data_IF_721278873237
#
_entry.id   IF_721278873237
#
_cell.length_a   1.000
_cell.length_b   1.000
_cell.length_c   1.000
_cell.angle_alpha   90.00
_cell.angle_beta   90.00
_cell.angle_gamma   90.00
#
_symmetry.space_group_name_H-M   'P 1'
#
loop_
_entity.id
_entity.type
_entity.pdbx_description
1 polymer ?
#
# COMPACT_ATOMS: atom_id res chain seq x y z
N UNK A 1 -0.77 -7.30 -13.62
CA UNK A 1 -0.42 -7.84 -11.72
C UNK A 1 0.01 -6.47 -11.00
N UNK A 2 -0.24 -6.28 -9.96
CA UNK A 2 0.19 -5.35 -9.10
C UNK A 2 0.74 -6.29 -7.84
N UNK A 3 1.57 -5.78 -6.90
CA UNK A 3 2.38 -6.03 -5.62
C UNK A 3 2.11 -4.42 -4.52
N UNK A 4 1.83 -4.56 -3.79
CA UNK A 4 2.10 -2.95 -3.58
C UNK A 4 2.06 -2.56 -1.89
N UNK A 5 2.83 -2.53 -1.13
CA UNK A 5 2.58 -1.86 0.53
C UNK A 5 1.62 -1.12 0.25
N UNK A 6 0.56 -0.85 1.79
CA UNK A 6 -0.06 0.02 2.21
C UNK A 6 -0.25 0.13 3.55
N UNK A 7 -0.62 1.28 3.58
CA UNK A 7 -1.59 1.35 4.75
C UNK A 7 -1.94 0.10 5.48
N UNK A 8 -1.74 -0.04 6.94
CA UNK A 8 -2.03 -1.25 7.86
C UNK A 8 -3.60 -0.62 8.49
N UNK A 9 -4.37 -1.68 8.66
CA UNK A 9 -5.83 -1.33 8.91
C UNK A 9 -5.62 -1.36 10.37
N UNK A 10 -4.73 -1.36 11.32
CA UNK A 10 -4.38 -1.95 12.58
C UNK A 10 -3.60 -0.12 13.13
N UNK A 11 -4.60 0.64 13.73
CA UNK A 11 -4.48 1.90 14.05
C UNK A 11 -3.30 2.32 14.60
N UNK A 12 -2.81 1.39 15.50
CA UNK A 12 -1.47 1.63 16.02
C UNK A 12 -0.57 2.05 15.04
N UNK A 13 -0.64 0.98 13.88
CA UNK A 13 0.72 0.90 12.98
C UNK A 13 0.97 2.09 12.20
N UNK A 14 -0.76 2.20 11.39
CA UNK A 14 -1.27 3.43 10.99
C UNK A 14 -0.58 4.45 11.17
N UNK A 15 -0.71 4.80 12.82
CA UNK A 15 -0.21 6.28 13.07
C UNK A 15 1.25 6.24 12.94
N UNK A 16 2.32 5.42 12.99
CA UNK A 16 3.24 5.13 13.26
C UNK A 16 3.55 5.49 11.08
N UNK A 17 2.78 4.72 10.78
CA UNK A 17 3.28 4.98 9.18
C UNK A 17 2.88 6.31 8.41
N UNK A 18 1.71 7.06 9.26
CA UNK A 18 1.72 8.42 8.79
C UNK A 18 3.13 9.26 9.21
N UNK A 19 3.64 9.24 10.64
CA UNK A 19 4.72 9.87 11.38
C UNK A 19 5.45 9.43 10.71
N UNK A 20 6.16 7.81 9.84
CA UNK A 20 7.55 8.24 9.04
C UNK A 20 7.36 8.72 7.45
N UNK A 21 6.16 8.88 7.10
CA UNK A 21 5.99 9.05 5.52
C UNK A 21 6.46 9.94 5.10
N UNK A 22 6.76 11.17 5.87
CA UNK A 22 7.62 12.41 5.38
C UNK A 22 9.11 12.00 5.28
N UNK A 23 9.47 11.31 5.98
CA UNK A 23 10.96 10.86 5.97
C UNK A 23 11.39 9.50 5.03
N UNK A 24 10.00 8.80 4.53
CA UNK A 24 10.59 7.46 3.63
C UNK A 24 10.26 8.52 2.40
N UNK A 25 9.19 9.93 2.24
CA UNK A 25 9.84 10.21 0.86
C UNK A 25 10.73 10.72 0.44
N UNK A 26 11.85 11.04 1.66
CA UNK A 26 12.67 11.88 1.23
C UNK A 26 13.84 10.53 0.65
N UNK A 27 13.73 9.43 1.28
CA UNK A 27 15.24 8.52 1.82
C UNK A 27 14.29 7.47 0.55
N UNK A 28 13.26 7.14 0.65
CA UNK A 28 13.32 5.82 -0.38
C UNK A 28 12.32 6.65 -1.62
N UNK A 29 12.53 7.58 -2.45
CA UNK A 29 12.40 7.71 -3.63
C UNK A 29 11.01 8.37 -3.71
N UNK A 30 10.32 8.88 -3.10
CA UNK A 30 8.89 9.63 -2.95
C UNK A 30 7.89 8.56 -2.56
N UNK A 31 8.11 7.64 -2.30
CA UNK A 31 7.53 6.33 -1.87
C UNK A 31 6.38 6.43 0.09
N UNK A 32 5.40 6.34 -0.15
CA UNK A 32 4.51 6.51 0.84
C UNK A 32 3.82 5.38 1.80
N UNK A 33 4.64 4.91 2.92
CA UNK A 33 3.52 3.85 3.71
C UNK A 33 2.32 4.12 4.08
N UNK A 34 1.93 5.14 3.81
CA UNK A 34 0.46 5.40 4.29
C UNK A 34 -0.89 5.36 3.18
N UNK A 35 -0.10 5.43 2.23
CA UNK A 35 -1.20 4.83 1.01
C UNK A 35 -1.87 3.65 0.77
N UNK A 36 -3.36 4.00 0.50
CA UNK A 36 -4.10 2.54 0.00
C UNK A 36 -3.72 2.44 -1.26
N UNK A 37 -3.18 1.64 -1.82
CA UNK A 37 -3.06 0.87 -2.77
C UNK A 37 -4.47 0.63 -4.09
N UNK A 38 -5.29 0.31 -3.38
CA UNK A 38 -6.68 -0.28 -3.66
C UNK A 38 -7.81 1.07 -4.08
N UNK A 39 -7.68 1.96 -3.31
CA UNK A 39 -8.22 3.24 -3.35
C UNK A 39 -7.38 3.70 -4.50
N UNK A 40 -6.18 3.82 -4.95
CA UNK A 40 -5.27 4.74 -5.72
C UNK A 40 -5.29 3.99 -7.20
N UNK A 41 -5.57 2.56 -7.30
CA UNK A 41 -5.44 1.93 -8.43
C UNK A 41 -7.06 2.48 -8.77
N UNK A 42 -7.92 2.19 -7.90
CA UNK A 42 -9.59 2.56 -8.69
C UNK A 42 -9.78 4.29 -8.98
N UNK A 43 -9.24 5.01 -8.34
CA UNK A 43 -8.77 5.99 -8.69
C UNK A 43 -8.34 6.52 -10.31
N UNK A 44 -7.33 5.57 -10.31
CA UNK A 44 -6.48 5.80 -11.55
C UNK A 44 -7.44 5.57 -12.91
N UNK A 45 -9.14 4.86 -12.84
CA UNK A 45 -9.51 4.38 -13.16
C UNK A 45 -8.98 3.11 -14.03
N UNK A 46 -9.00 2.29 -13.13
CA UNK A 46 -7.82 0.74 -12.98
C UNK A 46 -9.48 -0.62 -12.85
N UNK A 47 -9.86 -0.92 -13.25
CA UNK A 47 -10.55 -2.26 -12.39
C UNK A 47 -9.82 -3.36 -11.90
N UNK A 48 -9.94 -3.22 -10.78
CA UNK A 48 -9.66 -4.69 -10.15
C UNK A 48 -10.43 -5.65 -10.23
N UNK A 49 -9.51 -6.44 -10.71
CA UNK A 49 -10.43 -7.82 -10.80
C UNK A 49 -10.17 -9.11 -9.59
N UNK A 50 -8.89 -9.52 -9.21
CA UNK A 50 -8.25 -10.15 -8.28
C UNK A 50 -7.51 -9.45 -7.33
N UNK A 51 -7.76 -9.12 -6.01
CA UNK A 51 -6.76 -8.83 -5.12
C UNK A 51 -6.88 -9.64 -3.75
N UNK A 52 -5.45 -9.71 -2.93
CA UNK A 52 -5.86 -10.01 -1.61
C UNK A 52 -4.68 -8.93 -1.17
N UNK A 53 -5.50 -8.62 0.33
CA UNK A 53 -4.46 -7.96 1.21
C UNK A 53 -3.89 -8.90 2.26
N UNK A 54 -2.59 -8.80 2.64
CA UNK A 54 -2.16 -10.07 3.85
C UNK A 54 -0.69 -9.12 4.43
N UNK A 55 -0.57 -9.06 5.34
CA UNK A 55 0.43 -9.30 6.41
C UNK A 55 2.22 -10.61 6.10
N UNK A 56 2.80 -9.92 5.68
CA UNK A 56 3.98 -10.81 5.55
C UNK A 56 4.85 -11.14 6.39
N UNK A 57 4.52 -12.09 7.25
CA UNK A 57 5.64 -11.84 8.19
C UNK A 57 7.14 -11.80 8.84
N UNK A 58 8.05 -11.72 7.76
CA UNK A 58 9.00 -11.59 7.16
C UNK A 58 9.55 -9.84 7.04
N UNK A 59 8.37 -8.91 6.63
CA UNK A 59 9.02 -7.86 6.65
C UNK A 59 8.50 -6.83 8.08
N UNK A 60 9.24 -5.94 7.95
CA UNK A 60 9.19 -5.02 9.26
C UNK A 60 7.48 -4.30 9.47
N UNK A 61 6.86 -4.28 11.01
CA UNK A 61 5.62 -4.02 11.19
C UNK A 61 4.67 -2.95 10.35
N UNK A 62 6.02 -1.99 9.57
CA UNK A 62 5.02 -0.49 9.03
C UNK A 62 5.65 -1.29 7.40
N UNK A 63 5.92 -1.71 7.00
CA UNK A 63 5.98 -2.31 5.96
C UNK A 63 5.64 -3.25 5.08
N UNK A 64 5.19 -4.19 6.16
CA UNK A 64 4.12 -5.74 5.98
C UNK A 64 3.26 -5.86 5.95
N UNK A 65 2.25 -5.13 5.10
CA UNK A 65 1.05 -4.91 5.07
C UNK A 65 0.59 -4.55 3.47
N UNK A 66 0.57 -5.56 2.65
CA UNK A 66 0.71 -5.85 1.19
C UNK A 66 -0.60 -5.87 0.36
N UNK A 67 -0.70 -5.55 -0.32
CA UNK A 67 -1.98 -5.55 -1.47
C UNK A 67 -1.32 -6.06 -2.30
N UNK A 68 -1.82 -7.54 -3.37
CA UNK A 68 -1.10 -7.33 -4.41
C UNK A 68 -2.65 -8.44 -5.53
N UNK A 69 -2.60 -8.53 -6.81
CA UNK A 69 -3.38 -8.55 -7.82
C UNK A 69 -3.42 -8.40 -9.08
N UNK A 70 -4.77 -8.24 -9.55
CA UNK A 70 -5.02 -8.09 -11.26
C UNK A 70 -5.81 -6.75 -11.20
N UNK A 71 -4.98 -5.74 -12.29
CA UNK A 71 -6.07 -4.89 -12.18
C UNK A 71 -6.20 -4.64 -13.92
N UNK A 72 -7.19 -4.43 -14.48
CA UNK A 72 -7.40 -4.25 -15.74
C UNK A 72 -7.69 -2.70 -16.03
N UNK A 73 -6.89 -2.38 -17.35
CA UNK A 73 -6.33 -0.85 -17.99
C UNK A 73 -8.08 -0.18 -17.93
N UNK A 74 -8.41 1.08 -17.91
CA UNK A 74 -9.26 1.58 -18.38
C UNK A 74 -9.41 1.35 -19.61
N UNK A 75 -11.20 1.70 -20.15
CA UNK A 75 -11.33 1.32 -21.56
C UNK A 75 -10.58 2.58 -22.28
#
# INVERSE_FOLDING_TARGET
YFVEHGIDPKPGIARWQHRLTPIQKRLGDGCHLNRDPMKLIQQAGFRLERHEQTRVHDLPRLGHFMSLGTALKPA
#
